data_IF_339885019842
#
_entry.id   IF_339885019842
#
_cell.length_a   1.000
_cell.length_b   1.000
_cell.length_c   1.000
_cell.angle_alpha   90.00
_cell.angle_beta   90.00
_cell.angle_gamma   90.00
#
_symmetry.space_group_name_H-M   'P 1'
#
loop_
_entity.id
_entity.type
_entity.pdbx_description
1 polymer ?
#
# COMPACT_ATOMS: atom_id res chain seq x y z
N UNK A 1 -27.90 -15.47 -64.27
CA UNK A 1 -27.44 -16.71 -65.02
C UNK A 1 -26.63 -17.06 -63.77
N UNK A 2 -26.56 -18.18 -63.28
CA UNK A 2 -25.94 -19.11 -62.11
C UNK A 2 -25.97 -18.68 -60.80
N UNK A 3 -27.25 -19.08 -59.68
CA UNK A 3 -26.87 -19.97 -58.92
C UNK A 3 -25.45 -20.80 -58.23
N UNK A 4 -25.50 -20.49 -57.08
CA UNK A 4 -24.68 -21.17 -56.25
C UNK A 4 -25.38 -22.09 -54.99
N UNK A 5 -25.54 -23.07 -55.17
CA UNK A 5 -25.99 -24.12 -54.27
C UNK A 5 -26.07 -24.15 -52.84
N UNK A 6 -27.01 -24.45 -52.13
CA UNK A 6 -27.61 -24.33 -50.77
C UNK A 6 -26.68 -25.66 -50.34
N UNK A 7 -25.58 -25.54 -49.04
CA UNK A 7 -25.23 -26.70 -48.70
C UNK A 7 -25.17 -26.67 -47.06
N UNK A 8 -26.25 -27.44 -46.55
CA UNK A 8 -27.06 -27.63 -45.58
C UNK A 8 -25.77 -27.72 -44.02
N UNK A 9 -25.99 -27.20 -43.26
CA UNK A 9 -25.11 -27.49 -42.35
C UNK A 9 -25.74 -28.37 -40.78
N UNK A 10 -25.18 -29.61 -40.74
CA UNK A 10 -26.22 -30.23 -39.63
C UNK A 10 -25.98 -30.03 -38.65
N UNK A 11 -26.92 -30.06 -37.95
CA UNK A 11 -27.33 -29.62 -36.35
C UNK A 11 -25.85 -30.44 -35.65
N UNK A 12 -25.34 -29.88 -34.95
CA UNK A 12 -24.30 -30.49 -33.49
C UNK A 12 -25.25 -30.31 -32.51
N UNK A 13 -25.65 -31.71 -31.95
CA UNK A 13 -25.59 -31.85 -30.86
C UNK A 13 -25.29 -30.69 -29.86
N UNK A 14 -26.46 -29.93 -28.83
CA UNK A 14 -26.04 -29.30 -27.66
C UNK A 14 -26.43 -30.17 -26.59
N UNK A 15 -24.97 -30.47 -25.93
CA UNK A 15 -24.92 -31.12 -25.03
C UNK A 15 -25.29 -30.02 -23.90
N UNK A 16 -26.53 -30.67 -23.17
CA UNK A 16 -26.82 -29.99 -22.03
C UNK A 16 -25.76 -30.09 -20.82
N UNK A 17 -25.36 -28.55 -19.57
CA UNK A 17 -24.71 -29.03 -18.98
C UNK A 17 -25.49 -29.70 -17.82
N UNK A 18 -25.01 -31.11 -17.23
CA UNK A 18 -25.48 -31.29 -16.38
C UNK A 18 -25.63 -30.84 -14.73
N UNK A 19 -26.84 -30.70 -14.37
CA UNK A 19 -26.78 -29.73 -12.72
C UNK A 19 -25.55 -30.73 -11.93
N UNK A 20 -24.67 -29.64 -11.57
CA UNK A 20 -23.90 -30.19 -10.38
C UNK A 20 -24.66 -30.55 -9.30
N UNK A 21 -24.24 -31.94 -8.83
CA UNK A 21 -24.99 -32.05 -7.45
C UNK A 21 -24.48 -31.23 -6.38
N UNK A 22 -24.73 -30.38 -5.15
CA UNK A 22 -24.49 -29.44 -4.23
C UNK A 22 -24.42 -30.90 -3.27
N UNK A 23 -23.03 -31.14 -3.40
CA UNK A 23 -22.94 -32.13 -1.84
C UNK A 23 -22.72 -31.07 -0.87
N UNK A 24 -23.89 -31.20 -0.15
CA UNK A 24 -23.81 -30.74 1.20
C UNK A 24 -22.54 -30.54 2.40
N UNK A 25 -22.09 -30.04 2.60
CA UNK A 25 -20.80 -29.23 3.35
C UNK A 25 -21.31 -29.51 5.15
N UNK A 26 -20.62 -30.74 5.73
CA UNK A 26 -21.69 -30.48 7.24
C UNK A 26 -21.50 -29.15 7.92
N UNK A 27 -22.36 -28.77 8.42
CA UNK A 27 -22.53 -27.64 9.29
C UNK A 27 -21.57 -27.64 10.78
N UNK A 28 -20.12 -28.20 10.93
CA UNK A 28 -19.49 -27.73 11.72
C UNK A 28 -18.15 -27.28 11.35
N UNK A 29 -18.40 -25.61 11.04
CA UNK A 29 -17.44 -24.76 11.29
C UNK A 29 -18.13 -23.87 12.33
N UNK A 30 -17.80 -24.06 13.93
CA UNK A 30 -17.53 -23.06 14.66
C UNK A 30 -17.13 -21.66 14.04
N UNK A 31 -18.15 -20.48 14.33
CA UNK A 31 -17.42 -19.23 14.30
C UNK A 31 -15.97 -18.94 15.21
N UNK A 32 -15.04 -19.03 14.00
CA UNK A 32 -13.61 -18.21 14.31
C UNK A 32 -13.88 -17.11 15.32
N UNK A 33 -13.84 -17.06 16.58
CA UNK A 33 -13.91 -15.48 17.12
C UNK A 33 -12.95 -14.88 16.43
N UNK A 34 -12.36 -13.17 16.27
CA UNK A 34 -11.88 -12.44 15.84
C UNK A 34 -10.38 -13.04 16.47
N UNK A 35 -9.61 -13.31 15.46
CA UNK A 35 -8.15 -13.68 15.92
C UNK A 35 -7.48 -12.62 17.01
N UNK A 36 -7.12 -13.49 18.18
CA UNK A 36 -6.23 -12.58 18.59
C UNK A 36 -5.03 -12.60 18.08
N UNK A 37 -4.34 -11.43 17.59
CA UNK A 37 -4.05 -11.62 16.63
C UNK A 37 -2.31 -10.81 17.23
N UNK A 38 -1.71 -11.84 18.01
CA UNK A 38 -0.57 -11.49 18.88
C UNK A 38 0.74 -11.92 17.90
N UNK A 39 0.45 -12.25 16.84
CA UNK A 39 1.78 -12.06 15.52
C UNK A 39 1.92 -10.24 16.07
N UNK A 40 1.85 -9.76 16.79
CA UNK A 40 1.56 -8.20 16.33
C UNK A 40 2.76 -8.00 17.71
N UNK A 41 3.16 -8.83 18.35
CA UNK A 41 4.36 -9.08 19.56
C UNK A 41 5.76 -9.15 18.59
N UNK A 42 5.90 -9.51 17.49
CA UNK A 42 7.16 -9.02 16.91
C UNK A 42 8.02 -7.78 16.95
N UNK A 43 8.11 -7.57 18.50
CA UNK A 43 8.75 -6.40 18.64
C UNK A 43 10.04 -6.53 18.98
N UNK A 44 10.80 -5.57 18.70
CA UNK A 44 12.28 -5.71 19.05
C UNK A 44 12.31 -5.90 20.70
N UNK A 45 13.86 -6.82 20.60
CA UNK A 45 13.69 -6.82 21.87
C UNK A 45 13.99 -5.23 22.26
N UNK A 46 13.51 -5.46 23.89
CA UNK A 46 13.77 -4.05 24.85
C UNK A 46 15.29 -3.89 24.54
N UNK A 47 16.39 -2.81 24.31
CA UNK A 47 17.53 -2.44 24.97
C UNK A 47 17.98 -2.93 25.87
N UNK A 48 17.99 -3.58 26.77
CA UNK A 48 19.06 -3.68 28.51
C UNK A 48 20.46 -3.79 27.34
N UNK A 49 21.04 -2.55 27.72
CA UNK A 49 22.52 -2.54 28.03
C UNK A 49 23.30 -3.72 28.32
N UNK A 50 24.21 -3.72 27.05
CA UNK A 50 24.89 -5.05 27.88
C UNK A 50 25.03 -6.19 26.77
N UNK A 51 25.95 -6.60 25.61
CA UNK A 51 26.90 -7.57 25.03
C UNK A 51 27.30 -6.79 23.93
N UNK A 52 28.96 -6.65 24.25
CA UNK A 52 29.88 -6.26 23.05
C UNK A 52 29.97 -7.39 21.91
N UNK A 53 29.52 -7.64 21.27
CA UNK A 53 29.76 -8.14 19.93
C UNK A 53 30.43 -7.99 19.07
N UNK A 54 31.69 -7.68 19.10
CA UNK A 54 32.06 -7.05 17.49
C UNK A 54 32.22 -7.98 16.33
N UNK A 55 31.50 -7.68 15.99
CA UNK A 55 31.17 -8.37 14.29
C UNK A 55 31.28 -7.60 13.40
N UNK A 56 32.82 -7.47 12.95
CA UNK A 56 33.79 -6.88 12.29
C UNK A 56 32.46 -6.99 10.56
N UNK A 57 31.42 -6.38 11.01
CA UNK A 57 30.84 -5.97 9.13
C UNK A 57 31.35 -4.95 8.42
N UNK A 58 32.49 -5.08 7.61
CA UNK A 58 32.94 -4.07 6.71
C UNK A 58 31.45 -4.37 5.84
N UNK A 59 30.93 -2.71 6.48
CA UNK A 59 29.71 -1.77 5.63
C UNK A 59 30.21 -1.62 4.39
N UNK A 60 30.27 -2.13 3.26
CA UNK A 60 29.88 -1.87 1.77
C UNK A 60 28.88 -0.52 1.94
N UNK A 61 28.80 0.29 2.30
CA UNK A 61 27.85 1.30 1.44
C UNK A 61 28.22 1.29 0.19
N UNK A 62 26.99 0.83 -0.65
CA UNK A 62 26.51 1.52 -1.93
C UNK A 62 26.31 2.47 -1.53
N UNK A 63 27.11 3.69 -1.64
CA UNK A 63 26.68 4.89 -2.14
C UNK A 63 25.68 5.06 -3.22
N UNK A 64 24.19 4.78 -2.56
CA UNK A 64 23.21 5.15 -3.95
C UNK A 64 23.26 6.31 -3.83
N UNK A 65 23.49 6.96 -5.22
CA UNK A 65 23.12 8.30 -5.53
C UNK A 65 21.60 8.70 -5.18
N UNK A 66 21.90 9.51 -4.21
CA UNK A 66 20.36 10.35 -3.85
C UNK A 66 19.52 10.78 -5.34
N UNK A 67 18.09 10.54 -5.13
CA UNK A 67 17.11 11.41 -6.10
C UNK A 67 17.24 12.91 -6.13
N UNK A 68 17.26 13.51 -7.07
CA UNK A 68 16.94 14.82 -6.90
C UNK A 68 15.89 15.01 -5.97
N UNK A 69 16.05 15.97 -4.88
CA UNK A 69 15.58 16.45 -4.01
C UNK A 69 14.00 16.93 -4.49
N UNK A 70 12.97 16.98 -3.55
CA UNK A 70 11.70 17.37 -3.73
C UNK A 70 11.12 18.54 -2.81
N UNK A 71 11.34 19.81 -2.67
CA UNK A 71 11.24 20.24 -1.75
C UNK A 71 9.41 20.35 -1.77
N UNK A 72 9.43 20.37 -0.32
CA UNK A 72 7.65 20.34 0.05
C UNK A 72 6.87 21.73 -0.02
N UNK A 73 7.94 22.93 0.38
CA UNK A 73 7.64 24.27 0.40
C UNK A 73 7.39 24.63 -0.69
N UNK A 74 6.09 25.16 -1.24
CA UNK A 74 5.87 25.96 -2.28
C UNK A 74 5.43 24.61 -3.29
N UNK A 75 5.09 23.45 -2.74
CA UNK A 75 4.97 22.21 -3.25
C UNK A 75 3.53 22.42 -3.54
N UNK A 76 2.78 21.64 -4.27
CA UNK A 76 1.12 21.39 -4.90
C UNK A 76 1.02 20.10 -4.22
N UNK A 77 0.45 19.35 -3.26
CA UNK A 77 -0.15 18.03 -2.75
C UNK A 77 -1.24 17.31 -3.08
N UNK A 78 -1.51 16.42 -3.16
CA UNK A 78 -2.71 15.59 -3.50
C UNK A 78 -2.22 14.29 -2.70
N UNK A 79 -3.28 14.25 -1.45
CA UNK A 79 -3.19 13.19 -0.63
C UNK A 79 -4.64 12.26 -0.51
N UNK A 80 -4.46 10.92 -1.35
CA UNK A 80 -5.72 9.80 -1.50
C UNK A 80 -5.91 9.30 -0.08
N UNK A 81 -7.37 8.98 0.34
CA UNK A 81 -7.66 8.70 1.74
C UNK A 81 -7.56 9.90 2.90
N UNK A 82 -7.57 11.13 2.60
CA UNK A 82 -7.41 11.83 3.22
C UNK A 82 -8.29 12.29 4.58
N UNK A 83 -9.89 12.39 4.55
CA UNK A 83 -10.65 12.09 5.49
C UNK A 83 -9.93 11.97 6.74
N UNK A 84 -9.21 10.53 6.95
CA UNK A 84 -9.11 10.73 8.43
C UNK A 84 -7.83 9.94 8.56
N UNK A 85 -7.29 9.32 9.69
CA UNK A 85 -5.89 8.45 9.96
C UNK A 85 -4.29 9.30 9.25
N UNK A 86 -3.63 8.08 8.82
CA UNK A 86 -2.66 8.95 8.41
C UNK A 86 -2.76 9.60 6.75
N UNK A 87 -3.25 9.79 5.99
CA UNK A 87 -3.71 10.56 5.15
C UNK A 87 -4.47 12.29 5.56
N UNK A 88 -5.17 12.01 6.80
CA UNK A 88 -5.52 13.90 7.29
C UNK A 88 -3.61 14.56 7.99
N UNK A 89 -3.24 13.47 8.36
CA UNK A 89 -2.10 13.56 9.13
C UNK A 89 -0.58 14.06 8.27
N UNK A 90 -1.03 13.78 6.99
CA UNK A 90 -0.22 14.06 5.80
C UNK A 90 -0.50 15.90 5.20
N UNK A 91 -1.95 15.67 5.50
CA UNK A 91 -2.14 16.86 4.82
C UNK A 91 -1.89 17.99 5.70
N UNK A 92 -1.56 17.43 7.19
CA UNK A 92 -1.23 18.68 7.99
C UNK A 92 0.19 18.81 8.15
N UNK A 93 1.01 17.83 7.50
CA UNK A 93 2.16 17.89 7.49
C UNK A 93 2.66 18.80 5.65
N UNK A 94 2.32 18.64 5.24
CA UNK A 94 2.37 19.77 4.03
C UNK A 94 2.19 20.77 4.47
N UNK A 95 0.94 20.99 5.14
CA UNK A 95 0.68 22.67 5.38
C UNK A 95 1.54 23.55 6.47
N UNK A 96 2.03 22.24 7.08
CA UNK A 96 2.70 22.89 8.34
C UNK A 96 4.43 23.53 7.86
N UNK A 97 4.71 22.30 6.64
CA UNK A 97 6.02 22.13 6.06
C UNK A 97 5.74 24.03 4.75
N UNK A 98 4.92 24.18 4.50
CA UNK A 98 4.78 25.33 3.62
C UNK A 98 4.59 24.93 2.30
N UNK A 99 3.55 24.24 1.98
CA UNK A 99 3.15 23.53 0.80
C UNK A 99 2.12 24.36 0.15
N UNK A 100 2.22 24.81 -1.02
CA UNK A 100 1.29 26.12 -1.51
C UNK A 100 0.09 25.62 -1.52
N UNK A 101 -1.00 24.45 -1.46
CA UNK A 101 -1.93 24.02 -1.64
C UNK A 101 -1.82 22.25 -1.03
N UNK A 102 -3.04 21.75 -0.56
CA UNK A 102 -2.95 21.01 -0.85
C UNK A 102 -4.40 20.01 -0.94
N UNK A 103 -4.73 19.64 -2.42
CA UNK A 103 -5.65 18.93 -2.20
C UNK A 103 -5.98 17.57 -1.17
N UNK A 104 -7.20 17.47 -0.45
CA UNK A 104 -7.64 16.53 0.20
C UNK A 104 -8.36 15.57 -0.37
N UNK A 105 -8.10 14.03 -0.35
CA UNK A 105 -9.30 13.54 -1.59
C UNK A 105 -9.54 12.40 -0.54
N UNK A 106 -11.33 12.07 -1.14
CA UNK A 106 -11.53 11.03 -0.38
C UNK A 106 -12.49 11.11 -1.43
N UNK A 107 -13.36 9.48 -0.83
CA UNK A 107 -14.92 8.79 -1.57
C UNK A 107 -15.80 9.89 -0.98
N UNK A 108 -16.06 11.01 0.23
CA UNK A 108 -17.25 12.01 0.23
C UNK A 108 -16.16 12.77 1.04
N UNK A 109 -16.16 13.82 0.26
CA UNK A 109 -15.05 15.39 0.43
C UNK A 109 -15.67 15.51 1.57
N UNK A 110 -17.47 15.78 2.15
CA UNK A 110 -17.76 16.47 2.89
C UNK A 110 -17.61 15.86 3.92
N UNK A 111 -16.61 15.36 4.32
CA UNK A 111 -15.81 14.23 5.53
C UNK A 111 -14.73 14.72 5.86
N UNK A 112 -14.32 15.66 5.14
CA UNK A 112 -13.04 17.00 5.06
C UNK A 112 -12.71 18.16 5.97
N UNK A 113 -12.51 18.34 7.06
CA UNK A 113 -13.04 19.12 7.88
C UNK A 113 -11.26 19.56 8.49
N UNK A 114 -10.67 20.09 7.62
CA UNK A 114 -9.31 20.69 7.73
C UNK A 114 -9.89 21.79 7.37
N UNK A 115 -9.27 22.93 8.23
CA UNK A 115 -8.98 24.05 7.13
C UNK A 115 -7.52 24.00 6.31
N UNK A 116 -7.55 25.26 5.31
CA UNK A 116 -6.18 25.00 3.98
C UNK A 116 -6.20 23.90 3.43
N UNK A 117 -7.04 22.85 3.22
CA UNK A 117 -6.84 22.21 2.13
C UNK A 117 -7.88 22.34 1.18
N UNK A 118 -8.05 21.68 -0.02
CA UNK A 118 -8.73 21.81 -1.14
C UNK A 118 -9.29 20.11 -1.15
N UNK A 119 -10.59 19.82 -0.66
CA UNK A 119 -11.71 19.14 -0.74
C UNK A 119 -12.01 18.28 -2.13
N UNK A 120 -11.46 17.08 -2.50
CA UNK A 120 -11.33 16.43 -3.92
C UNK A 120 -11.92 15.22 -3.32
N UNK A 121 -13.42 15.17 -4.33
CA UNK A 121 -13.75 13.63 -4.24
C UNK A 121 -12.98 12.69 -5.50
N UNK A 122 -12.30 11.45 -4.78
CA UNK A 122 -12.00 10.51 -5.12
C UNK A 122 -11.58 8.98 -5.08
N UNK A 123 -12.63 7.82 -5.06
CA UNK A 123 -12.28 7.10 -5.14
C UNK A 123 -11.66 6.09 -6.11
N UNK A 124 -10.48 5.59 -5.14
CA UNK A 124 -9.21 5.30 -6.18
C UNK A 124 -9.81 3.64 -6.93
N UNK A 125 -10.63 3.55 -6.92
CA UNK A 125 -10.78 2.41 -7.47
C UNK A 125 -12.18 2.58 -8.70
N UNK A 126 -12.30 4.07 -8.71
CA UNK A 126 -13.00 4.56 -9.93
C UNK A 126 -12.53 5.32 -11.00
N UNK A 127 -12.72 4.78 -12.01
CA UNK A 127 -11.70 5.46 -13.14
C UNK A 127 -12.21 6.53 -13.19
N UNK A 128 -13.33 7.06 -13.21
CA UNK A 128 -14.13 8.37 -13.94
C UNK A 128 -13.99 8.94 -12.67
N UNK A 129 -13.65 8.86 -11.38
CA UNK A 129 -13.09 9.60 -10.16
C UNK A 129 -11.92 10.30 -10.09
N UNK A 130 -11.03 8.83 -10.87
CA UNK A 130 -9.84 9.33 -10.94
C UNK A 130 -9.48 10.08 -12.39
N UNK A 131 -10.10 10.00 -13.76
CA UNK A 131 -10.20 11.07 -14.48
C UNK A 131 -10.18 12.29 -14.33
N UNK A 132 -11.33 12.44 -13.66
CA UNK A 132 -11.81 13.94 -13.10
C UNK A 132 -11.13 14.48 -11.95
N UNK A 133 -9.93 13.80 -11.39
CA UNK A 133 -9.52 14.41 -10.14
C UNK A 133 -8.23 14.91 -10.95
N UNK A 134 -7.63 14.46 -11.74
CA UNK A 134 -6.56 14.74 -12.83
C UNK A 134 -6.29 15.85 -13.69
N UNK A 135 -8.06 16.00 -13.94
CA UNK A 135 -8.58 16.95 -14.64
C UNK A 135 -8.60 18.36 -13.71
N UNK A 136 -9.06 18.67 -12.59
CA UNK A 136 -8.92 19.39 -11.56
C UNK A 136 -7.82 19.07 -11.18
N UNK A 137 -6.77 18.27 -10.99
CA UNK A 137 -5.74 18.51 -10.08
C UNK A 137 -4.14 18.65 -11.23
N UNK A 138 -4.47 19.44 -11.98
CA UNK A 138 -3.74 19.46 -13.52
C UNK A 138 -1.97 20.40 -12.49
N UNK A 139 -1.93 21.18 -11.15
CA UNK A 139 -1.17 21.81 -10.89
C UNK A 139 0.20 20.67 -9.84
N UNK A 140 -0.58 19.44 -9.58
CA UNK A 140 0.08 19.06 -8.55
C UNK A 140 1.36 18.51 -8.94
N UNK A 141 2.56 18.74 -7.92
CA UNK A 141 3.50 18.23 -7.81
C UNK A 141 4.10 17.07 -7.15
N UNK A 142 3.37 16.76 -5.79
CA UNK A 142 3.70 15.71 -5.01
C UNK A 142 2.62 14.73 -4.81
N UNK A 143 2.19 13.46 -5.20
CA UNK A 143 1.32 12.86 -5.15
C UNK A 143 1.58 11.54 -4.11
N UNK A 144 0.36 11.60 -3.34
CA UNK A 144 0.49 10.55 -2.02
C UNK A 144 -0.67 9.60 -2.45
N UNK A 145 -0.23 8.05 -2.63
CA UNK A 145 -0.94 7.17 -2.54
C UNK A 145 -1.33 6.91 -1.60
N UNK A 146 -2.20 7.29 -0.07
CA UNK A 146 -2.47 6.82 0.93
C UNK A 146 -3.14 5.50 1.08
N UNK A 147 -3.99 5.97 0.32
CA UNK A 147 -5.52 5.11 0.51
C UNK A 147 -5.59 3.68 0.38
N UNK A 148 -5.85 3.33 1.80
CA UNK A 148 -5.62 1.46 1.54
C UNK A 148 -6.68 0.71 2.36
N UNK A 149 -7.40 -0.35 2.34
CA UNK A 149 -7.68 -1.04 3.40
C UNK A 149 -7.06 -2.40 3.14
N UNK A 150 -7.66 -2.88 4.47
CA UNK A 150 -7.02 -4.20 5.62
C UNK A 150 -8.50 -5.00 5.73
N UNK A 151 -8.59 -6.34 5.23
CA UNK A 151 -9.80 -7.48 5.82
C UNK A 151 -9.22 -8.30 6.69
N UNK A 152 -8.12 -8.57 7.11
CA UNK A 152 -7.31 -9.88 7.85
C UNK A 152 -7.73 -10.88 8.05
N UNK A 153 -7.76 -10.99 6.37
CA UNK A 153 -8.30 -12.47 6.03
C UNK A 153 -6.69 -13.25 5.74
N UNK A 154 -6.85 -14.63 6.47
CA UNK A 154 -5.95 -15.33 5.84
C UNK A 154 -6.48 -16.27 4.66
N UNK A 155 -5.34 -17.02 3.26
CA UNK A 155 -5.55 -17.01 2.24
C UNK A 155 -6.59 -18.53 2.04
N UNK A 156 -6.37 -19.02 2.87
CA UNK A 156 -7.67 -20.32 3.20
C UNK A 156 -8.71 -19.83 3.52
N UNK A 157 -8.82 -18.84 4.55
CA UNK A 157 -10.23 -18.15 4.91
C UNK A 157 -11.56 -18.35 3.93
N UNK A 158 -13.06 -18.45 4.73
CA UNK A 158 -14.08 -18.22 4.24
C UNK A 158 -14.01 -16.77 4.06
N UNK A 159 -14.83 -16.09 2.62
CA UNK A 159 -14.54 -14.86 2.46
C UNK A 159 -12.81 -14.65 1.79
N UNK A 160 -11.89 -15.29 2.16
CA UNK A 160 -10.44 -14.64 1.38
C UNK A 160 -10.25 -14.06 -0.05
N UNK A 161 -11.07 -14.72 -1.04
CA UNK A 161 -11.06 -14.38 -2.37
C UNK A 161 -11.34 -12.58 -2.74
N UNK A 162 -12.93 -12.80 -2.11
CA UNK A 162 -13.49 -11.23 -1.46
C UNK A 162 -12.85 -10.66 -1.26
N UNK A 163 -12.01 -10.50 -0.05
CA UNK A 163 -11.03 -10.07 0.85
C UNK A 163 -10.07 -9.62 -0.31
N UNK A 164 -9.46 -10.13 -0.98
CA UNK A 164 -8.10 -10.34 -1.76
C UNK A 164 -8.85 -9.54 -2.75
N UNK A 165 -9.50 -9.62 -3.58
CA UNK A 165 -9.92 -8.44 -4.47
C UNK A 165 -10.04 -7.35 -4.24
N UNK A 166 -11.11 -7.24 -2.84
CA UNK A 166 -11.18 -5.52 -2.34
C UNK A 166 -9.87 -5.13 -1.97
N UNK A 167 -9.08 -5.66 -1.43
CA UNK A 167 -7.37 -5.43 -1.44
C UNK A 167 -6.73 -5.54 -2.56
N UNK A 168 -7.04 -5.82 -3.76
CA UNK A 168 -5.92 -5.52 -4.53
C UNK A 168 -6.89 -4.67 -5.43
N UNK A 169 -7.99 -4.13 -5.87
CA UNK A 169 -8.67 -2.86 -6.30
C UNK A 169 -7.83 -1.54 -5.65
N UNK A 170 -7.98 -1.39 -4.37
CA UNK A 170 -7.68 -0.23 -3.26
C UNK A 170 -6.08 -0.25 -2.97
N UNK A 171 -5.61 -1.15 -3.01
CA UNK A 171 -3.92 -1.15 -2.56
C UNK A 171 -2.86 -1.25 -3.71
N UNK A 172 -3.77 -1.74 -5.01
CA UNK A 172 -2.80 -2.38 -6.40
C UNK A 172 -3.24 -1.30 -7.37
N UNK A 173 -4.56 -1.55 -7.75
CA UNK A 173 -5.25 -1.31 -9.39
C UNK A 173 -5.66 0.41 -8.68
N UNK A 174 -6.20 0.51 -7.82
CA UNK A 174 -5.82 2.07 -7.51
C UNK A 174 -5.15 3.03 -7.48
N UNK A 175 -3.58 2.56 -7.07
CA UNK A 175 -2.32 3.46 -7.32
C UNK A 175 -1.98 3.37 -8.42
N UNK A 176 -2.26 2.41 -9.21
CA UNK A 176 -1.26 1.98 -10.81
C UNK A 176 -2.44 3.18 -11.77
N UNK A 177 -3.96 3.00 -11.23
CA UNK A 177 -4.85 4.23 -12.14
C UNK A 177 -4.34 5.71 -11.83
N UNK A 178 -4.39 5.55 -10.82
CA UNK A 178 -3.96 7.44 -10.49
C UNK A 178 -2.68 7.26 -11.11
N UNK A 179 -1.45 6.85 -11.08
CA UNK A 179 -0.25 7.00 -11.53
C UNK A 179 0.27 7.15 -13.21
N UNK A 180 -1.00 6.30 -13.81
CA UNK A 180 -0.81 6.89 -15.08
C UNK A 180 -1.74 7.75 -15.77
N UNK A 181 -2.60 8.52 -14.45
CA UNK A 181 -3.12 9.72 -15.02
C UNK A 181 -2.65 11.07 -14.63
N UNK A 182 -1.76 10.58 -13.30
CA UNK A 182 -0.91 11.95 -12.71
C UNK A 182 0.87 12.16 -12.91
N UNK A 183 1.17 10.77 -14.09
CA UNK A 183 2.35 10.91 -13.98
C UNK A 183 2.62 11.90 -15.22
N UNK A 184 1.48 11.93 -16.47
CA UNK A 184 2.05 13.09 -17.11
C UNK A 184 1.82 14.96 -16.59
N UNK A 185 0.71 14.81 -15.66
CA UNK A 185 0.43 15.76 -14.76
C UNK A 185 1.78 16.38 -13.84
N UNK A 186 2.35 15.34 -13.44
CA UNK A 186 3.80 15.94 -12.80
C UNK A 186 4.99 15.91 -14.02
N UNK A 187 4.73 14.90 -14.83
CA UNK A 187 5.48 15.87 -16.09
C UNK A 187 5.78 16.96 -16.82
N UNK A 188 4.26 17.79 -16.89
CA UNK A 188 4.06 19.06 -17.59
C UNK A 188 4.26 20.28 -15.90
N UNK A 189 4.37 19.70 -15.26
CA UNK A 189 4.73 20.76 -14.12
C UNK A 189 6.22 20.49 -13.57
N UNK A 190 7.27 20.28 -14.19
CA UNK A 190 8.46 20.32 -14.56
C UNK A 190 9.03 18.99 -13.24
N UNK A 191 8.40 17.74 -13.13
CA UNK A 191 8.34 16.69 -12.48
C UNK A 191 7.85 16.78 -10.89
N UNK A 192 8.36 15.94 -9.83
CA UNK A 192 8.28 15.97 -9.08
C UNK A 192 8.11 14.53 -7.74
N UNK A 193 7.37 14.30 -7.06
CA UNK A 193 7.44 12.94 -6.51
C UNK A 193 5.80 12.63 -6.69
N UNK A 194 6.02 10.92 -6.47
CA UNK A 194 4.99 9.95 -6.19
C UNK A 194 5.54 9.24 -5.02
N UNK A 195 4.54 9.34 -3.98
CA UNK A 195 4.72 8.52 -2.44
C UNK A 195 3.88 7.33 -2.59
N UNK A 196 4.05 6.45 -2.35
CA UNK A 196 2.79 5.12 -2.22
C UNK A 196 3.61 4.39 -0.64
N UNK A 197 2.45 4.78 -0.11
CA UNK A 197 2.22 3.83 1.36
C UNK A 197 2.16 2.63 1.45
N UNK A 198 3.25 2.05 1.50
CA UNK A 198 3.22 0.23 1.60
C UNK A 198 3.49 -0.15 2.95
N UNK A 199 3.85 -0.92 3.51
CA UNK A 199 3.86 -1.64 4.79
C UNK A 199 4.86 -2.60 4.70
N UNK A 200 5.57 -3.30 5.97
CA UNK A 200 6.28 -4.32 6.86
C UNK A 200 5.88 -5.89 5.57
N UNK A 201 4.68 -5.96 5.87
CA UNK A 201 3.81 -6.98 4.99
C UNK A 201 3.71 -6.90 3.62
N UNK A 202 4.54 -5.96 3.12
CA UNK A 202 5.24 -6.16 1.55
C UNK A 202 6.63 -6.85 1.31
N UNK A 203 6.66 -7.21 2.42
CA UNK A 203 8.18 -8.20 2.21
C UNK A 203 8.38 -9.43 3.03
N UNK A 204 6.68 -9.57 3.58
CA UNK A 204 6.97 -11.33 4.21
C UNK A 204 5.42 -11.34 4.40
N UNK A 205 4.79 -12.88 4.58
CA UNK A 205 3.69 -13.05 4.79
C UNK A 205 2.69 -13.46 6.33
N UNK A 206 2.46 -12.53 6.75
CA UNK A 206 1.39 -13.08 7.72
C UNK A 206 -0.02 -13.66 7.44
N UNK A 207 0.14 -15.08 8.38
CA UNK A 207 -1.21 -15.89 7.64
C UNK A 207 -2.13 -15.45 7.52
N UNK A 208 -2.41 -14.45 9.20
CA UNK A 208 -3.64 -13.91 9.35
C UNK A 208 -4.29 -12.88 9.06
N UNK A 209 -3.15 -12.22 8.15
CA UNK A 209 -3.80 -11.36 7.01
C UNK A 209 -3.09 -11.29 5.77
N UNK A 210 -2.96 -12.64 5.05
CA UNK A 210 -2.04 -12.94 3.79
C UNK A 210 -2.85 -12.29 2.76
N UNK A 211 -3.96 -12.05 2.27
CA UNK A 211 -4.77 -11.27 1.49
C UNK A 211 -3.79 -9.66 1.00
N UNK A 212 -4.15 -9.24 2.79
CA UNK A 212 -3.07 -7.66 2.82
C UNK A 212 -1.82 -7.81 2.02
N UNK A 213 -1.13 -8.94 2.72
CA UNK A 213 0.15 -9.17 2.66
C UNK A 213 0.22 -9.13 1.03
N UNK A 214 -0.37 -9.95 -0.20
CA UNK A 214 -0.91 -10.31 -1.25
C UNK A 214 -0.22 -8.75 -1.93
N UNK A 215 -1.36 -7.96 -1.37
CA UNK A 215 -1.96 -6.80 -2.42
C UNK A 215 -0.57 -5.54 -1.66
N UNK A 216 -0.05 -5.62 -0.56
CA UNK A 216 1.24 -4.46 -0.23
C UNK A 216 2.58 -5.23 -1.04
N UNK A 217 2.59 -6.64 -1.52
CA UNK A 217 3.70 -7.05 -2.19
C UNK A 217 3.72 -6.73 -3.73
N UNK A 218 2.50 -6.06 -4.10
CA UNK A 218 1.78 -6.14 -5.49
C UNK A 218 2.13 -4.96 -5.46
N UNK A 219 1.84 -3.94 -4.56
CA UNK A 219 2.29 -2.10 -4.52
C UNK A 219 3.52 -1.79 -4.60
N UNK A 220 4.53 -2.90 -3.75
CA UNK A 220 5.44 -2.34 -3.92
C UNK A 220 6.67 -2.70 -5.30
N UNK A 221 5.79 -4.25 -6.21
CA UNK A 221 6.66 -4.16 -7.50
C UNK A 221 6.39 -2.87 -8.05
N UNK A 222 4.77 -2.07 -8.14
CA UNK A 222 4.02 -1.21 -8.52
C UNK A 222 5.13 -0.50 -8.76
N UNK A 223 5.33 0.11 -7.09
CA UNK A 223 6.36 0.95 -6.41
C UNK A 223 8.06 1.28 -7.10
N UNK A 224 8.25 0.20 -7.26
CA UNK A 224 10.03 -0.30 -7.84
C UNK A 224 9.93 -0.34 -9.34
N UNK A 225 9.11 -0.86 -10.36
CA UNK A 225 8.59 -0.43 -11.62
C UNK A 225 8.32 0.94 -12.03
N UNK A 226 7.60 1.87 -11.52
CA UNK A 226 6.89 3.43 -11.84
C UNK A 226 8.81 3.38 -11.40
N UNK A 227 9.16 3.85 -9.92
CA UNK A 227 10.42 4.56 -10.31
C UNK A 227 11.52 4.32 -11.25
N UNK A 228 11.58 3.03 -11.84
CA UNK A 228 12.72 3.02 -12.84
C UNK A 228 11.63 3.70 -14.70
N UNK A 229 10.61 3.27 -14.55
CA UNK A 229 9.75 4.22 -15.74
C UNK A 229 10.15 5.63 -15.63
N UNK A 230 9.76 6.11 -14.48
CA UNK A 230 9.64 7.88 -14.16
C UNK A 230 10.81 8.40 -13.73
N UNK A 231 12.13 7.52 -13.65
CA UNK A 231 13.51 8.31 -13.32
C UNK A 231 14.05 9.40 -14.34
N UNK A 232 13.71 9.07 -15.73
CA UNK A 232 14.36 10.10 -16.72
C UNK A 232 13.07 11.14 -16.95
N UNK A 233 12.13 11.09 -16.33
CA UNK A 233 10.87 12.73 -16.52
C UNK A 233 10.95 12.92 -15.34
N UNK A 234 11.93 13.52 -14.46
CA UNK A 234 11.83 14.18 -13.37
C UNK A 234 10.81 14.03 -12.44
N UNK A 235 10.85 12.88 -12.02
CA UNK A 235 9.61 12.35 -11.42
C UNK A 235 10.20 10.96 -10.37
N UNK A 236 10.12 11.35 -9.02
CA UNK A 236 10.61 10.56 -7.76
C UNK A 236 9.72 9.76 -7.14
N UNK A 237 9.86 8.72 -7.15
CA UNK A 237 8.82 7.40 -6.70
C UNK A 237 9.41 6.92 -5.10
N UNK A 238 9.05 7.20 -4.22
CA UNK A 238 9.20 6.82 -2.86
C UNK A 238 8.04 5.87 -2.30
N UNK A 239 8.85 4.64 -2.01
CA UNK A 239 7.93 4.00 -0.79
C UNK A 239 8.28 4.11 0.56
N UNK A 240 7.37 4.22 1.27
CA UNK A 240 7.22 4.15 2.86
C UNK A 240 6.41 2.94 3.36
N UNK A 241 7.30 2.42 4.18
CA UNK A 241 7.40 1.26 5.08
C UNK A 241 7.12 1.85 6.20
N UNK A 242 6.15 1.14 6.82
CA UNK A 242 5.41 1.31 8.25
C UNK A 242 4.54 -0.45 8.74
N UNK A 243 4.65 0.07 10.16
CA UNK A 243 4.58 -1.44 10.75
C UNK A 243 3.25 -0.85 11.27
N UNK A 244 2.46 -1.22 12.23
CA UNK A 244 1.29 -0.69 13.50
C UNK A 244 1.16 0.79 13.08
N UNK A 245 0.54 1.99 12.22
CA UNK A 245 0.26 2.90 12.46
C UNK A 245 -0.72 3.30 13.99
N UNK A 246 -1.03 3.87 14.69
CA UNK A 246 -1.98 4.36 15.02
C UNK A 246 -2.78 5.25 14.84
N UNK A 247 -4.04 4.66 14.50
CA UNK A 247 -4.90 5.13 13.42
C UNK A 247 -6.11 3.77 13.40
N UNK A 248 -7.28 4.45 13.15
CA UNK A 248 -8.29 3.53 12.70
C UNK A 248 -8.08 2.27 12.47
N UNK A 249 -7.05 1.77 11.45
CA UNK A 249 -7.16 0.52 10.56
C UNK A 249 -6.33 -0.38 11.51
N UNK A 250 -5.85 0.43 12.57
CA UNK A 250 -5.39 -0.64 13.24
C UNK A 250 -5.48 -0.75 14.92
N UNK A 251 -6.59 -0.33 14.73
CA UNK A 251 -7.54 0.02 16.54
C UNK A 251 -7.75 -1.23 17.25
N UNK A 252 -7.95 -2.41 16.77
CA UNK A 252 -8.05 -3.75 16.95
C UNK A 252 -6.42 -4.58 17.66
N UNK A 253 -5.63 -3.89 16.75
CA UNK A 253 -3.98 -4.33 17.21
C UNK A 253 -3.60 -3.58 19.02
N UNK A 254 -3.39 -4.48 19.81
CA UNK A 254 -3.12 -4.36 21.11
C UNK A 254 -1.27 -4.22 21.18
N UNK A 255 -0.28 -4.13 20.01
CA UNK A 255 1.14 -3.26 20.40
C UNK A 255 1.25 -2.33 19.90
N UNK A 256 2.81 -2.06 20.07
CA UNK A 256 3.46 -0.73 20.10
C UNK A 256 3.17 -0.40 18.71
N UNK A 257 2.26 0.70 18.40
CA UNK A 257 1.98 1.38 17.24
C UNK A 257 2.76 2.78 17.28
N UNK A 258 3.18 3.15 15.96
CA UNK A 258 3.71 4.09 15.31
C UNK A 258 2.87 5.12 15.17
N UNK A 259 3.19 6.74 15.82
CA UNK A 259 2.24 7.89 15.78
C UNK A 259 2.38 8.15 14.20
N UNK A 260 1.11 8.69 13.61
CA UNK A 260 1.21 9.06 12.61
C UNK A 260 2.14 9.85 12.03
N UNK A 261 2.25 11.38 12.51
CA UNK A 261 3.06 12.17 12.43
C UNK A 261 4.24 11.76 12.23
N UNK A 262 4.57 10.91 12.80
CA UNK A 262 6.61 10.48 12.71
C UNK A 262 6.42 9.60 11.49
N UNK A 263 5.27 9.37 10.76
CA UNK A 263 5.19 8.38 9.41
C UNK A 263 5.62 9.71 8.68
N UNK A 264 4.76 10.73 8.58
CA UNK A 264 4.91 11.86 7.93
C UNK A 264 6.07 13.18 7.67
N UNK A 265 6.21 12.75 9.16
CA UNK A 265 8.01 13.56 9.39
C UNK A 265 9.14 12.99 8.32
N UNK A 266 9.26 11.67 8.68
CA UNK A 266 10.38 10.80 8.05
C UNK A 266 10.04 10.92 6.62
N UNK A 267 8.69 10.44 5.86
CA UNK A 267 8.11 10.86 4.58
C UNK A 267 8.95 12.29 3.98
N UNK A 268 8.41 13.48 4.42
CA UNK A 268 8.93 15.09 4.10
C UNK A 268 10.32 15.09 4.26
N UNK A 269 11.13 14.15 4.98
CA UNK A 269 12.72 14.32 5.48
C UNK A 269 13.20 13.49 4.16
N UNK A 270 12.78 12.32 3.60
CA UNK A 270 13.15 11.75 2.30
C UNK A 270 12.87 12.39 1.00
N UNK A 271 11.73 13.38 1.12
CA UNK A 271 11.53 14.13 -0.33
C UNK A 271 12.45 14.71 -0.27
N UNK A 272 12.96 15.85 1.08
CA UNK A 272 14.33 16.22 0.46
C UNK A 272 15.70 16.20 0.82
N UNK A 273 15.83 14.75 1.20
CA UNK A 273 17.15 14.40 1.42
C UNK A 273 17.35 13.11 0.37
N UNK A 274 16.29 13.17 -0.88
CA UNK A 274 16.51 12.55 -1.90
C UNK A 274 16.79 10.84 -1.53
N UNK A 275 15.97 10.46 -0.18
CA UNK A 275 16.05 8.89 -0.59
C UNK A 275 14.26 8.36 -0.82
N UNK A 276 14.63 7.19 -1.68
CA UNK A 276 14.04 6.29 -2.43
C UNK A 276 13.02 5.03 -1.07
N UNK A 277 13.40 5.06 -0.11
CA UNK A 277 12.77 4.04 1.09
C UNK A 277 12.66 4.70 1.88
N UNK A 278 11.85 4.67 2.66
CA UNK A 278 11.47 5.34 3.66
C UNK A 278 11.26 4.19 4.66
N UNK A 279 12.34 3.87 5.79
CA UNK A 279 11.46 2.97 6.75
C UNK A 279 10.92 4.07 8.33
N UNK A 280 9.76 4.18 8.09
CA UNK A 280 8.76 4.93 8.72
C UNK A 280 8.86 4.77 10.35
N UNK A 281 9.27 3.79 10.98
CA UNK A 281 9.33 3.28 12.05
C UNK A 281 11.11 2.10 12.40
N UNK A 282 10.83 1.76 13.46
CA UNK A 282 12.03 0.61 13.95
C UNK A 282 11.35 -0.78 13.82
N UNK A 283 10.19 -0.87 13.80
CA UNK A 283 9.91 -2.23 12.91
C UNK A 283 9.91 -2.52 11.94
N UNK A 284 9.45 -1.55 10.59
CA UNK A 284 10.10 -1.77 9.79
C UNK A 284 11.59 -1.87 9.04
N UNK A 285 12.22 -1.29 9.74
CA UNK A 285 13.84 -1.12 10.13
C UNK A 285 14.10 -3.00 10.48
N UNK A 286 13.48 -3.33 11.73
CA UNK A 286 14.11 -4.55 12.04
C UNK A 286 13.66 -5.67 11.00
N UNK A 287 12.29 -5.61 10.37
CA UNK A 287 11.77 -6.35 9.70
C UNK A 287 12.77 -6.71 8.32
N UNK A 288 12.79 -5.70 7.71
CA UNK A 288 13.87 -5.25 6.39
C UNK A 288 15.19 -6.24 6.80
N UNK A 289 15.72 -5.84 7.75
CA UNK A 289 16.99 -6.83 8.45
C UNK A 289 16.97 -8.32 8.67
N UNK A 290 15.71 -8.31 9.42
CA UNK A 290 15.68 -10.19 9.67
C UNK A 290 15.03 -10.92 8.02
N UNK A 291 14.14 -10.11 7.52
CA UNK A 291 13.87 -11.12 5.89
C UNK A 291 15.18 -11.04 5.20
N UNK A 292 15.98 -9.97 5.31
CA UNK A 292 17.40 -10.26 4.60
C UNK A 292 18.01 -11.40 4.95
N UNK A 293 18.56 -10.92 5.95
CA UNK A 293 19.58 -11.72 6.82
C UNK A 293 19.41 -13.81 6.57
N UNK A 294 18.22 -13.77 7.20
CA UNK A 294 17.88 -15.08 6.84
C UNK A 294 16.27 -15.51 6.79
N UNK A 295 15.58 -15.53 5.67
CA UNK A 295 14.18 -15.68 5.70
C UNK A 295 14.13 -17.09 6.19
N UNK A 296 14.60 -18.05 5.70
CA UNK A 296 14.34 -19.44 6.79
C UNK A 296 14.14 -19.20 8.02
N UNK A 297 14.89 -19.12 8.99
CA UNK A 297 14.74 -18.69 10.51
C UNK A 297 13.31 -17.77 10.56
N UNK A 298 13.05 -16.72 9.69
CA UNK A 298 12.33 -15.42 9.98
C UNK A 298 10.66 -16.35 10.05
N UNK A 299 10.43 -16.90 8.65
CA UNK A 299 9.36 -17.82 8.26
C UNK A 299 9.30 -19.11 9.31
N UNK A 300 10.36 -19.86 9.78
CA UNK A 300 10.31 -20.32 10.73
C UNK A 300 9.31 -20.02 12.51
N UNK A 301 9.72 -18.82 12.60
CA UNK A 301 9.53 -18.20 13.60
C UNK A 301 8.27 -17.81 13.70
N UNK A 302 7.77 -17.54 12.49
CA UNK A 302 6.33 -16.69 12.17
C UNK A 302 4.92 -18.25 12.17
N UNK A 303 6.07 -19.40 11.52
CA UNK A 303 5.46 -20.50 11.39
C UNK A 303 5.32 -21.51 12.90
N UNK A 304 6.38 -21.26 13.93
CA UNK A 304 5.78 -21.49 15.67
C UNK A 304 4.96 -20.85 16.14
N UNK A 305 4.80 -19.33 15.76
CA UNK A 305 3.72 -17.77 16.13
C UNK A 305 2.49 -19.09 15.83
N UNK A 306 2.08 -19.08 14.32
CA UNK A 306 0.75 -19.32 13.47
C UNK A 306 0.21 -20.63 14.72
N UNK A 307 1.49 -21.34 14.68
CA UNK A 307 0.53 -23.12 15.50
C UNK A 307 0.72 -22.54 16.88
N UNK A 308 0.89 -21.81 17.71
CA UNK A 308 0.51 -21.34 18.75
C UNK A 308 -0.49 -20.46 19.13
N UNK A 309 -1.64 -20.23 18.14
CA UNK A 309 -2.54 -19.42 17.91
C UNK A 309 -3.65 -20.13 17.70
N UNK A 310 -3.44 -21.78 17.37
CA UNK A 310 -4.79 -22.45 16.97
C UNK A 310 -5.24 -23.33 17.94
#
# INVERSE_FOLDING_TARGET
MQAYEERGVAETDMVRPRPLMRRSIPRDARSLAPSDNRLADFAPPHSSREHGAKLGARSTAVTRKAGHPVKVRNSIALVTGANRGLGRVFCHGFLQNGAAKVYAAARDPGQIHMSGVVPIRLDVTSISDVLEAADVCRDVTILVNNAGVLRDSAMLGEGSEEAARQEMETNFFGPLSIVQRFAPVLAANGGGAIVNILSVASWFTNPSMATYCASKAAAQVLTDAIRMQLRNKGTRVIGVYAGYIDTDMASHVNTRKTAPMQVVERTLAALESGMDRVFADDRATYIDQRVRADPEAFYAELQKHWDATR
#
